data_IF_747552885367
#
_entry.id   IF_747552885367
#
_cell.length_a   1.000
_cell.length_b   1.000
_cell.length_c   1.000
_cell.angle_alpha   90.00
_cell.angle_beta   90.00
_cell.angle_gamma   90.00
#
_symmetry.space_group_name_H-M   'P 1'
#
loop_
_entity.id
_entity.type
_entity.pdbx_description
1 polymer ?
#
# COMPACT_ATOMS: atom_id res chain seq x y z
N UNK A 1 -15.85 10.12 22.00
CA UNK A 1 -15.99 8.86 22.22
C UNK A 1 -15.96 8.54 20.76
N UNK A 2 -14.99 7.50 20.01
CA UNK A 2 -15.32 7.09 18.66
C UNK A 2 -16.35 6.48 18.72
N UNK A 3 -17.25 5.88 18.64
CA UNK A 3 -18.17 4.69 18.34
C UNK A 3 -17.87 3.99 17.22
N UNK A 4 -17.62 2.64 17.26
CA UNK A 4 -17.15 1.73 15.96
C UNK A 4 -18.53 2.13 15.00
N UNK A 5 -18.27 2.51 13.47
CA UNK A 5 -19.45 2.71 12.65
C UNK A 5 -19.91 1.44 12.84
N UNK A 6 -21.49 1.23 12.99
CA UNK A 6 -21.64 -0.19 12.61
C UNK A 6 -22.03 -0.56 10.88
N UNK A 7 -21.52 -1.02 10.40
CA UNK A 7 -21.19 -1.14 8.61
C UNK A 7 -22.10 -1.78 8.28
N UNK A 8 -23.26 -2.72 9.15
CA UNK A 8 -24.39 -3.65 8.92
C UNK A 8 -25.36 -2.28 8.63
N UNK A 9 -25.36 -1.24 9.11
CA UNK A 9 -26.33 0.01 8.50
C UNK A 9 -26.63 0.44 7.27
N UNK A 10 -27.51 1.32 6.73
CA UNK A 10 -27.47 1.65 5.51
C UNK A 10 -26.40 2.93 6.18
N UNK A 11 -25.64 3.06 4.61
CA UNK A 11 -24.64 3.44 4.48
C UNK A 11 -24.96 5.08 4.88
N UNK A 12 -24.00 5.75 5.42
CA UNK A 12 -24.27 7.55 5.98
C UNK A 12 -24.54 8.45 4.56
N UNK A 13 -23.90 8.04 3.69
CA UNK A 13 -23.56 8.46 2.22
C UNK A 13 -24.69 8.87 1.68
N UNK A 14 -25.63 8.40 2.10
CA UNK A 14 -27.08 7.85 1.45
C UNK A 14 -27.48 6.89 0.23
N UNK A 15 -26.33 5.86 -0.11
CA UNK A 15 -26.23 5.45 -1.43
C UNK A 15 -25.73 4.06 -1.07
N UNK A 16 -26.37 3.44 -1.44
CA UNK A 16 -25.80 1.70 -1.11
C UNK A 16 -24.94 1.63 -2.20
N UNK A 17 -23.92 0.59 -2.27
CA UNK A 17 -22.96 0.02 -2.89
C UNK A 17 -22.96 -1.52 -3.07
N UNK A 18 -23.59 -1.78 -4.15
CA UNK A 18 -23.44 -3.70 -4.20
C UNK A 18 -21.82 -4.16 -4.03
N UNK A 19 -21.09 -3.34 -5.02
CA UNK A 19 -19.66 -4.03 -5.37
C UNK A 19 -18.71 -2.95 -4.44
N UNK A 20 -17.72 -3.46 -4.03
CA UNK A 20 -16.36 -2.88 -3.97
C UNK A 20 -15.27 -3.47 -4.64
N UNK A 21 -14.74 -2.60 -6.15
CA UNK A 21 -13.50 -2.96 -6.49
C UNK A 21 -12.16 -2.23 -6.15
N UNK A 22 -11.40 -3.00 -5.36
CA UNK A 22 -9.86 -2.26 -5.24
C UNK A 22 -8.41 -2.59 -5.84
N UNK A 23 -8.34 -1.60 -6.83
CA UNK A 23 -6.85 -1.68 -7.07
C UNK A 23 -5.97 -1.53 -5.63
N UNK A 24 -5.34 -2.69 -5.15
CA UNK A 24 -4.44 -2.72 -4.34
C UNK A 24 -3.02 -2.29 -4.26
N UNK A 25 -2.68 -2.24 -5.61
CA UNK A 25 -1.28 -1.28 -5.83
C UNK A 25 -1.43 0.23 -5.24
N UNK A 26 -2.26 1.07 -5.61
CA UNK A 26 -2.69 2.27 -5.27
C UNK A 26 -3.08 2.23 -3.36
N UNK A 27 -2.97 1.32 -3.04
CA UNK A 27 -3.46 1.27 -1.40
C UNK A 27 -2.31 0.73 -1.00
N UNK A 28 -1.39 0.25 -1.16
CA UNK A 28 -0.15 -0.79 -0.83
C UNK A 28 0.99 0.56 -1.12
N UNK A 29 1.15 1.12 -1.86
CA UNK A 29 2.45 2.45 -2.50
C UNK A 29 2.22 3.17 -0.99
N UNK A 30 0.87 3.93 -1.05
CA UNK A 30 1.36 4.70 0.17
C UNK A 30 1.32 4.96 1.62
N UNK A 31 0.94 3.33 1.81
CA UNK A 31 1.17 2.60 2.83
C UNK A 31 2.66 2.31 3.35
N UNK A 32 3.71 1.84 2.12
CA UNK A 32 4.84 1.98 2.22
C UNK A 32 5.87 3.48 2.55
N UNK A 33 5.35 4.85 1.51
CA UNK A 33 5.95 5.52 1.61
C UNK A 33 4.89 6.56 1.88
N UNK A 34 4.53 6.77 2.78
CA UNK A 34 3.47 7.52 3.18
C UNK A 34 4.28 9.38 2.97
N UNK A 35 3.34 10.78 2.15
CA UNK A 35 3.81 11.76 1.82
C UNK A 35 4.01 12.51 3.27
N UNK A 36 2.74 12.39 4.21
CA UNK A 36 2.27 13.26 5.40
C UNK A 36 2.89 12.47 6.55
N UNK A 37 3.09 11.24 7.05
CA UNK A 37 3.65 10.49 8.48
C UNK A 37 4.89 9.64 7.98
N UNK A 38 5.82 9.77 9.05
CA UNK A 38 7.14 8.55 8.98
C UNK A 38 6.79 7.52 7.76
N UNK A 39 7.84 7.05 7.22
CA UNK A 39 7.40 5.83 6.71
C UNK A 39 7.19 4.49 7.94
N UNK A 40 6.88 3.34 7.54
CA UNK A 40 6.47 2.17 8.70
C UNK A 40 8.34 2.08 8.68
N UNK A 41 8.07 1.33 10.53
CA UNK A 41 9.77 1.16 10.36
C UNK A 41 10.25 -0.44 9.91
N UNK A 42 8.83 -1.34 9.21
CA UNK A 42 9.36 -2.39 9.15
C UNK A 42 8.06 -3.35 8.21
N UNK A 43 8.13 -4.11 7.55
CA UNK A 43 6.92 -4.84 6.83
C UNK A 43 6.20 -5.64 7.67
N UNK A 44 5.90 -5.62 8.46
CA UNK A 44 4.71 -5.74 9.29
C UNK A 44 3.47 -4.91 10.04
N UNK A 45 4.48 -3.26 10.17
CA UNK A 45 3.60 -2.22 10.46
C UNK A 45 3.40 -1.47 8.86
N UNK A 46 3.90 -2.20 7.85
CA UNK A 46 3.23 -1.66 6.19
C UNK A 46 1.54 -2.61 6.18
N UNK A 47 2.07 -3.80 6.29
CA UNK A 47 0.76 -4.38 6.14
C UNK A 47 -0.31 -3.89 7.22
N UNK A 48 0.03 -3.52 8.55
CA UNK A 48 -1.13 -2.98 9.15
C UNK A 48 -1.49 -1.94 8.77
N UNK A 49 -1.03 -1.10 8.42
CA UNK A 49 -1.19 0.41 7.52
C UNK A 49 -2.59 0.05 6.63
N UNK A 50 -1.63 -1.28 5.33
CA UNK A 50 -2.54 -1.78 4.74
C UNK A 50 -3.92 -2.10 4.81
N UNK A 51 -4.17 -2.67 6.04
CA UNK A 51 -5.27 -3.09 6.52
C UNK A 51 -6.12 -2.40 7.16
N UNK A 52 -5.37 -1.28 7.90
CA UNK A 52 -6.32 0.03 8.37
C UNK A 52 -6.76 0.55 6.85
N UNK A 53 -6.24 1.29 5.74
CA UNK A 53 -6.72 1.81 5.10
C UNK A 53 -7.85 0.92 4.20
N UNK A 54 -7.94 -0.39 4.13
CA UNK A 54 -8.51 -1.09 3.57
C UNK A 54 -9.98 -1.34 4.76
N UNK A 55 -10.11 -1.52 6.06
CA UNK A 55 -11.00 -1.25 7.07
C UNK A 55 -11.77 0.08 6.76
N UNK A 56 -10.91 1.24 6.00
CA UNK A 56 -11.73 2.84 6.72
C UNK A 56 -12.39 2.84 5.03
N UNK A 57 -11.51 2.02 3.91
CA UNK A 57 -12.77 2.25 2.79
C UNK A 57 -13.80 1.31 2.80
N UNK A 58 -13.52 -0.09 2.81
CA UNK A 58 -14.98 -0.24 3.59
C UNK A 58 -15.55 0.12 4.66
N UNK A 59 -15.87 0.51 5.41
CA UNK A 59 -16.88 1.02 6.37
C UNK A 59 -17.36 2.70 5.61
N UNK A 60 -16.40 3.28 4.82
CA UNK A 60 -17.21 4.05 3.84
C UNK A 60 -18.30 3.81 3.19
N UNK A 61 -17.43 2.75 2.16
CA UNK A 61 -18.42 2.12 0.94
C UNK A 61 -19.90 1.61 1.74
N UNK A 62 -19.43 0.68 2.27
CA UNK A 62 -20.21 -0.39 2.70
C UNK A 62 -21.13 -1.19 1.96
N UNK A 63 -20.31 -2.26 1.63
CA UNK A 63 -20.38 -3.00 0.20
C UNK A 63 -21.39 -4.14 0.23
N UNK A 64 -22.44 -4.15 -0.45
CA UNK A 64 -23.56 -5.35 0.46
C UNK A 64 -23.32 -6.73 -0.12
N UNK A 65 -23.01 -6.97 -1.77
CA UNK A 65 -22.64 -8.10 -2.34
C UNK A 65 -21.42 -8.16 -2.45
N UNK A 66 -20.28 -7.47 -3.16
CA UNK A 66 -19.00 -8.14 -3.08
C UNK A 66 -17.57 -7.24 -2.61
N UNK A 67 -17.02 -7.79 -2.21
CA UNK A 67 -15.13 -7.09 -2.20
C UNK A 67 -14.68 -8.24 -3.39
N UNK A 68 -13.69 -7.46 -4.34
CA UNK A 68 -13.09 -7.51 -5.42
C UNK A 68 -11.63 -7.23 -4.47
N UNK A 69 -10.26 -8.05 -4.72
CA UNK A 69 -9.44 -6.81 -4.16
C UNK A 69 -8.42 -7.41 -5.43
N UNK A 70 -7.86 -6.26 -5.88
CA UNK A 70 -7.20 -7.01 -7.17
C UNK A 70 -5.78 -6.80 -7.28
N UNK A 71 -4.99 -6.90 -7.27
CA UNK A 71 -3.03 -7.53 -6.91
C UNK A 71 -2.58 -7.10 -8.49
N UNK A 72 -1.66 -6.25 -8.95
CA UNK A 72 -1.54 -6.32 -10.24
C UNK A 72 -0.49 -7.32 -9.97
N UNK A 73 -0.74 -8.34 -11.53
CA UNK A 73 0.21 -9.69 -11.84
C UNK A 73 0.94 -9.31 -12.96
N UNK A 74 1.60 -10.28 -13.55
CA UNK A 74 2.37 -10.09 -15.05
C UNK A 74 1.60 -9.42 -15.79
N UNK A 75 2.04 -8.21 -16.57
CA UNK A 75 1.40 -7.02 -17.43
C UNK A 75 1.61 -7.09 -18.86
N UNK A 76 1.15 -6.92 -19.32
CA UNK A 76 1.37 -7.20 -21.25
C UNK A 76 2.63 -5.62 -21.49
N UNK A 77 3.78 -6.28 -22.51
CA UNK A 77 4.93 -5.58 -22.69
C UNK A 77 4.98 -4.08 -22.65
N UNK A 78 3.64 -3.80 -23.02
CA UNK A 78 3.35 -2.12 -23.37
C UNK A 78 3.84 -1.55 -21.82
N UNK A 79 2.78 -2.12 -20.63
CA UNK A 79 2.60 -1.82 -19.72
C UNK A 79 4.16 -1.64 -18.93
N UNK A 80 4.54 -3.39 -19.16
CA UNK A 80 6.13 -3.84 -18.73
C UNK A 80 7.52 -2.12 -19.36
N UNK A 81 7.10 -1.84 -20.30
CA UNK A 81 7.96 -0.70 -20.18
C UNK A 81 8.19 0.45 -20.13
N UNK A 82 6.57 0.93 -19.33
CA UNK A 82 6.48 2.17 -18.83
C UNK A 82 6.56 1.77 -17.06
N UNK A 83 6.25 0.88 -16.56
CA UNK A 83 6.78 0.33 -15.13
C UNK A 83 8.60 0.43 -15.36
N UNK A 84 9.40 -0.60 -16.15
CA UNK A 84 10.77 0.32 -16.46
C UNK A 84 11.42 1.34 -16.56
N UNK A 85 10.76 2.25 -17.13
CA UNK A 85 11.24 3.63 -17.14
C UNK A 85 11.11 4.87 -16.00
N UNK A 86 9.97 4.21 -15.34
CA UNK A 86 9.42 4.68 -14.12
C UNK A 86 10.33 4.68 -13.16
N UNK A 87 10.60 3.36 -13.12
CA UNK A 87 11.71 2.63 -12.35
C UNK A 87 13.00 3.15 -12.31
N UNK A 88 13.74 2.89 -13.34
CA UNK A 88 15.03 3.73 -13.65
C UNK A 88 15.02 5.00 -13.20
N UNK A 89 13.69 5.81 -13.88
CA UNK A 89 13.88 7.43 -13.49
C UNK A 89 14.18 7.58 -11.60
N UNK A 90 13.02 6.89 -10.87
CA UNK A 90 13.23 6.35 -9.24
C UNK A 90 14.11 6.16 -8.98
N UNK A 91 15.18 5.13 -8.81
CA UNK A 91 16.31 4.92 -8.71
C UNK A 91 17.22 5.97 -9.24
N UNK A 92 17.47 6.73 -10.21
CA UNK A 92 18.37 7.82 -10.69
C UNK A 92 17.99 8.91 -9.34
N UNK A 93 16.84 9.35 -9.63
CA UNK A 93 16.53 10.46 -8.62
C UNK A 93 17.13 9.79 -7.40
N UNK A 94 16.75 8.99 -6.59
CA UNK A 94 17.46 8.77 -5.72
C UNK A 94 18.46 8.53 -4.90
N UNK A 95 19.37 8.41 -6.25
CA UNK A 95 20.90 8.55 -5.79
C UNK A 95 21.28 9.78 -6.44
N UNK A 96 20.83 10.65 -7.65
CA UNK A 96 20.90 12.11 -7.13
C UNK A 96 20.83 12.89 -5.80
N UNK A 97 19.68 12.33 -5.43
CA UNK A 97 18.98 13.10 -3.95
C UNK A 97 20.08 12.92 -2.94
N UNK A 98 20.69 10.94 -2.55
CA UNK A 98 21.80 11.26 -1.96
C UNK A 98 23.21 11.36 -1.76
N UNK A 99 23.85 12.02 -3.56
CA UNK A 99 24.61 12.73 -3.55
C UNK A 99 24.65 14.28 -3.33
N UNK A 100 23.52 15.22 -3.76
CA UNK A 100 23.37 16.31 -3.16
C UNK A 100 22.98 16.59 -2.04
N UNK A 101 22.63 15.39 -1.09
CA UNK A 101 22.39 15.86 0.48
C UNK A 101 24.21 15.76 0.82
N UNK A 102 24.79 14.43 0.72
CA UNK A 102 26.04 14.21 1.32
C UNK A 102 26.63 15.96 0.31
N UNK A 103 26.76 16.30 -0.14
CA UNK A 103 27.13 17.29 -0.34
C UNK A 103 26.88 18.78 0.46
N UNK A 104 25.72 18.90 0.90
CA UNK A 104 25.25 19.78 1.50
C UNK A 104 25.86 19.71 2.99
N UNK A 105 25.51 18.30 3.42
CA UNK A 105 26.28 18.18 4.75
C UNK A 105 27.75 18.02 4.79
N UNK A 106 28.97 17.92 3.43
CA UNK A 106 30.28 18.65 3.53
C UNK A 106 30.90 19.62 3.30
N UNK A 107 29.71 20.80 2.66
CA UNK A 107 29.72 22.26 2.91
C UNK A 107 29.21 22.54 4.64
N UNK A 108 28.02 22.19 4.79
CA UNK A 108 27.78 22.60 6.90
C UNK A 108 29.13 22.13 7.76
N UNK A 109 29.26 21.12 7.47
CA UNK A 109 30.14 20.74 8.01
C UNK A 109 31.53 21.45 8.08
N UNK A 110 32.04 22.09 6.81
CA UNK A 110 33.04 22.84 6.37
C UNK A 110 32.97 24.21 6.64
N UNK A 111 31.84 25.20 7.23
CA UNK A 111 31.31 26.00 7.53
C UNK A 111 31.55 26.45 9.34
N UNK A 112 31.95 24.96 9.81
CA UNK A 112 31.39 25.22 11.32
C UNK A 112 30.02 25.38 11.30
N UNK A 113 29.30 25.03 11.11
CA UNK A 113 28.09 25.24 11.31
C UNK A 113 27.68 23.91 12.18
N UNK A 114 27.09 24.43 13.58
CA UNK A 114 26.43 23.59 14.01
C UNK A 114 25.07 22.51 13.07
N UNK A 115 25.54 21.06 12.68
CA UNK A 115 24.24 20.48 12.37
C UNK A 115 23.73 20.28 13.32
N UNK A 116 22.48 20.80 13.28
CA UNK A 116 21.38 19.67 13.88
C UNK A 116 21.79 18.54 14.34
N UNK A 117 21.85 18.20 15.85
CA UNK A 117 21.66 16.05 15.84
C UNK A 117 20.83 16.04 15.34
N UNK A 118 21.11 14.78 14.46
CA UNK A 118 19.94 13.95 13.40
C UNK A 118 19.62 13.41 15.24
N UNK A 119 18.29 13.85 15.35
CA UNK A 119 17.30 13.22 16.42
C UNK A 119 16.67 12.37 15.82
N UNK A 120 16.78 11.86 14.77
CA UNK A 120 16.47 10.41 13.65
C UNK A 120 17.43 9.71 13.48
N UNK A 121 18.85 9.96 14.05
CA UNK A 121 19.79 8.57 14.07
C UNK A 121 19.19 7.27 14.95
N UNK A 122 18.15 7.35 15.58
CA UNK A 122 17.68 6.15 16.64
C UNK A 122 17.01 5.52 15.88
N UNK A 123 16.01 6.14 14.70
CA UNK A 123 15.26 4.98 14.46
C UNK A 123 15.71 5.08 12.33
N UNK A 124 17.04 4.06 12.23
CA UNK A 124 17.25 3.51 10.82
C UNK A 124 16.33 2.88 10.38
N UNK A 125 14.90 3.72 9.76
CA UNK A 125 14.25 2.65 9.59
C UNK A 125 14.80 2.06 8.43
N UNK A 126 14.61 0.40 8.09
CA UNK A 126 14.85 -0.19 7.07
C UNK A 126 14.55 0.59 5.51
N UNK A 127 15.43 1.33 5.04
CA UNK A 127 14.60 1.75 3.53
C UNK A 127 14.11 0.97 2.81
N UNK A 128 12.63 1.17 2.62
CA UNK A 128 12.10 -0.33 2.08
C UNK A 128 12.20 0.12 0.47
N UNK A 129 12.51 -0.50 -0.02
CA UNK A 129 12.74 -0.51 -2.00
C UNK A 129 11.59 -1.02 -2.10
N UNK A 130 10.68 0.12 -2.63
CA UNK A 130 9.56 -0.07 -3.28
C UNK A 130 9.55 -0.94 -4.73
N UNK A 131 10.68 -1.63 -5.38
CA UNK A 131 10.08 -1.88 -6.45
C UNK A 131 10.77 -3.60 -6.37
N UNK A 132 10.23 -4.17 -4.65
CA UNK A 132 9.90 -5.18 -4.50
C UNK A 132 8.00 -5.54 -4.93
N UNK A 133 7.46 -4.17 -5.17
CA UNK A 133 5.79 -4.30 -5.22
C UNK A 133 5.97 -4.64 -6.57
N UNK A 134 6.06 -6.36 -7.14
CA UNK A 134 6.35 -6.19 -8.59
C UNK A 134 6.13 -8.16 -8.08
N UNK A 135 5.24 -8.34 -9.12
CA UNK A 135 5.40 -10.16 -9.27
C UNK A 135 6.12 -11.17 -9.18
N UNK A 136 6.26 -12.11 -8.50
CA UNK A 136 7.47 -13.22 -8.18
C UNK A 136 8.34 -12.52 -7.61
N UNK A 137 8.22 -11.45 -6.68
CA UNK A 137 9.02 -11.13 -5.35
C UNK A 137 8.00 -11.70 -4.25
N UNK A 138 9.45 -12.53 -3.34
CA UNK A 138 9.13 -12.61 -2.26
C UNK A 138 7.81 -11.85 -1.20
N UNK A 139 7.96 -10.60 -1.56
CA UNK A 139 7.43 -9.28 -0.61
C UNK A 139 5.68 -9.80 -1.09
N UNK A 140 5.43 -9.67 -2.26
CA UNK A 140 4.10 -10.43 -2.93
C UNK A 140 3.79 -11.34 -2.53
N UNK A 141 4.31 -12.62 -2.31
CA UNK A 141 4.24 -13.99 -1.82
C UNK A 141 3.47 -13.51 -0.26
N UNK A 142 4.39 -12.78 0.55
CA UNK A 142 3.81 -12.56 1.87
C UNK A 142 2.67 -11.71 1.97
N UNK A 143 2.91 -11.07 0.93
CA UNK A 143 1.58 -10.06 1.04
C UNK A 143 -0.15 -10.63 0.64
N UNK A 144 0.01 -11.95 -0.19
CA UNK A 144 -0.95 -12.67 -0.21
C UNK A 144 -1.49 -13.33 0.59
N UNK A 145 -0.57 -13.76 1.41
CA UNK A 145 -0.96 -14.49 2.87
C UNK A 145 -0.99 -13.94 3.84
N UNK A 146 -0.47 -12.71 4.12
CA UNK A 146 -1.41 -11.61 4.98
C UNK A 146 -2.96 -11.21 4.24
N UNK A 147 -3.01 -10.93 3.08
CA UNK A 147 -4.51 -10.34 2.91
C UNK A 147 -5.63 -11.82 3.01
N UNK A 148 -5.07 -13.00 2.62
CA UNK A 148 -5.91 -13.97 2.91
C UNK A 148 -6.18 -14.11 4.43
N UNK A 149 -4.96 -14.38 5.61
CA UNK A 149 -5.55 -13.78 6.77
C UNK A 149 -6.11 -12.53 7.31
N UNK A 150 -6.13 -11.74 6.55
CA UNK A 150 -7.14 -10.60 7.24
C UNK A 150 -8.27 -10.75 6.32
N UNK A 151 -8.70 -10.86 5.81
CA UNK A 151 -9.86 -11.77 5.02
C UNK A 151 -10.44 -12.56 5.57
N UNK A 152 -9.92 -13.85 6.22
CA UNK A 152 -10.52 -14.84 7.06
C UNK A 152 -10.79 -14.22 8.40
N UNK A 153 -10.04 -13.54 8.89
CA UNK A 153 -10.28 -12.60 9.91
C UNK A 153 -10.89 -11.58 10.32
N UNK A 154 -11.79 -10.71 9.01
CA UNK A 154 -12.64 -9.73 9.03
C UNK A 154 -13.99 -11.21 8.66
N UNK A 155 -13.94 -11.66 7.95
CA UNK A 155 -14.97 -12.84 7.41
C UNK A 155 -15.27 -13.09 9.41
N UNK A 156 -14.62 -13.16 10.10
CA UNK A 156 -14.87 -14.19 11.23
C UNK A 156 -15.78 -13.17 12.61
N UNK A 157 -14.74 -11.81 12.59
CA UNK A 157 -14.91 -10.87 13.39
C UNK A 157 -15.82 -9.61 12.81
N UNK A 158 -16.22 -9.54 11.63
CA UNK A 158 -17.05 -8.41 11.23
C UNK A 158 -18.28 -8.87 10.71
N UNK A 159 -19.62 -8.83 11.16
CA UNK A 159 -20.70 -9.06 10.81
C UNK A 159 -21.50 -8.65 9.06
N UNK A 160 -20.31 -7.21 8.98
CA UNK A 160 -20.87 -7.09 7.53
C UNK A 160 -19.95 -7.71 6.89
N UNK A 161 -18.74 -8.25 7.10
CA UNK A 161 -18.35 -9.18 5.89
C UNK A 161 -19.17 -10.49 5.24
N UNK A 162 -19.80 -10.96 6.76
CA UNK A 162 -20.47 -12.41 6.22
C UNK A 162 -21.47 -12.69 5.66
N UNK A 163 -21.90 -11.26 5.04
CA UNK A 163 -23.22 -11.48 3.97
C UNK A 163 -22.39 -11.47 2.58
N UNK A 164 -21.26 -11.20 2.02
CA UNK A 164 -20.39 -10.51 0.90
C UNK A 164 -19.54 -11.70 0.71
N UNK A 165 -19.40 -11.94 -0.54
CA UNK A 165 -18.80 -12.53 -1.20
C UNK A 165 -16.86 -11.63 -1.36
N UNK A 166 -16.23 -12.41 -1.04
CA UNK A 166 -14.70 -11.89 -0.93
C UNK A 166 -13.62 -12.04 -2.12
N UNK A 167 -13.32 -11.70 -2.90
CA UNK A 167 -12.39 -12.00 -3.68
C UNK A 167 -11.35 -11.28 -3.52
N UNK A 168 -10.20 -12.32 -3.79
CA UNK A 168 -8.99 -12.12 -4.14
C UNK A 168 -7.85 -12.25 -5.06
N UNK A 169 -7.48 -11.65 -6.28
CA UNK A 169 -6.71 -11.88 -7.32
C UNK A 169 -5.97 -10.96 -7.00
N UNK A 170 -4.67 -11.82 -6.73
CA UNK A 170 -3.38 -11.66 -6.19
C UNK A 170 -2.47 -11.60 -7.57
N UNK A 171 -0.91 -11.59 -6.86
CA UNK A 171 -0.06 -11.64 -7.94
C UNK A 171 0.39 -12.36 -8.94
N UNK A 172 -0.40 -13.39 -9.17
CA UNK A 172 0.38 -14.90 -9.55
C UNK A 172 -0.86 -14.69 -10.39
N UNK A 173 -2.13 -14.06 -10.53
CA UNK A 173 -3.56 -13.87 -11.57
C UNK A 173 -2.57 -13.14 -12.82
N UNK A 174 -2.16 -13.21 -13.84
CA UNK A 174 -1.69 -12.04 -15.04
C UNK A 174 -2.99 -11.31 -15.42
N UNK A 175 -2.53 -9.88 -15.28
CA UNK A 175 -3.23 -8.70 -15.81
C UNK A 175 -2.77 -7.81 -14.76
N UNK A 176 -3.31 -6.14 -14.99
CA UNK A 176 -2.71 -4.83 -14.17
C UNK A 176 -4.36 -5.09 -13.28
N UNK A 177 -4.18 -4.66 -12.22
CA UNK A 177 -5.10 -4.60 -11.05
C UNK A 177 -6.70 -4.02 -11.52
N UNK A 178 -6.52 -2.62 -12.71
CA UNK A 178 -7.54 -2.36 -13.35
C UNK A 178 -8.07 -2.99 -14.07
N UNK A 179 -7.26 -3.65 -14.67
CA UNK A 179 -7.98 -4.30 -15.79
C UNK A 179 -8.83 -5.43 -15.52
N UNK A 180 -7.57 -6.39 -14.39
CA UNK A 180 -8.33 -7.67 -13.74
C UNK A 180 -9.91 -7.35 -13.01
N UNK A 181 -9.84 -5.89 -12.99
CA UNK A 181 -11.04 -5.29 -12.00
C UNK A 181 -12.72 -4.93 -13.42
N UNK A 182 -12.10 -4.72 -14.62
CA UNK A 182 -13.11 -4.63 -15.93
C UNK A 182 -13.22 -6.00 -16.81
N UNK A 183 -12.47 -6.76 -16.53
CA UNK A 183 -12.72 -8.24 -17.09
C UNK A 183 -13.47 -9.29 -16.33
#
# INVERSE_FOLDING_TARGET
>A
VYHPLDETRLNLNGIEFDNLYLDMNVIIHPCTHPKDRPPPKNKDEMMILTFECMDRLFSIVCPRKLLYMAIDGVTPRAKMNQQRSRRFRVSKDTIDKAEQMEKIKNEIRANDDLLPEDKNQQQKSEHFDSNCITPGTPFMSKLADYLRYYIRHRMNTNPAWRSIEVILSDANVPGEGEHKIMD
#
